data_IF_011449623841
#
_entry.id   IF_011449623841
#
_cell.length_a   1.000
_cell.length_b   1.000
_cell.length_c   1.000
_cell.angle_alpha   90.00
_cell.angle_beta   90.00
_cell.angle_gamma   90.00
#
_symmetry.space_group_name_H-M   'P 1'
#
loop_
_entity.id
_entity.type
_entity.pdbx_description
1 polymer ?
#
# COMPACT_ATOMS: atom_id res chain seq x y z
N UNK A 1 3.20 -1.22 -22.21
CA UNK A 1 2.93 -2.20 -23.15
C UNK A 1 3.99 -3.44 -22.64
N UNK A 2 5.57 -3.11 -22.26
CA UNK A 2 6.39 -3.91 -21.61
C UNK A 2 6.33 -4.45 -20.78
N UNK A 3 6.04 -3.51 -19.74
CA UNK A 3 6.10 -3.76 -18.27
C UNK A 3 4.95 -4.92 -17.69
N UNK A 4 3.71 -4.72 -18.44
CA UNK A 4 2.70 -5.44 -18.19
C UNK A 4 2.91 -7.00 -18.14
N UNK A 5 3.53 -7.15 -19.61
CA UNK A 5 3.85 -9.10 -19.68
C UNK A 5 4.62 -9.15 -19.12
N UNK A 6 6.16 -8.58 -18.68
CA UNK A 6 6.75 -8.60 -17.80
C UNK A 6 6.32 -8.89 -16.17
N UNK A 7 5.78 -8.26 -15.64
CA UNK A 7 5.16 -8.26 -14.24
C UNK A 7 3.73 -9.65 -14.46
N UNK A 8 3.18 -9.61 -15.67
CA UNK A 8 2.25 -10.68 -15.35
C UNK A 8 3.19 -12.39 -16.10
N UNK A 9 4.46 -12.27 -16.45
CA UNK A 9 5.10 -13.17 -16.74
C UNK A 9 5.52 -13.64 -15.54
N UNK A 10 6.44 -12.79 -14.34
CA UNK A 10 7.23 -12.62 -13.06
C UNK A 10 6.34 -13.79 -12.07
N UNK A 11 4.66 -13.23 -12.20
CA UNK A 11 3.57 -13.77 -11.72
C UNK A 11 3.29 -15.01 -11.66
N UNK A 12 3.75 -15.95 -12.75
CA UNK A 12 3.50 -16.89 -13.31
C UNK A 12 2.40 -17.60 -13.44
N UNK A 13 1.13 -17.34 -13.59
CA UNK A 13 -0.34 -17.86 -13.20
C UNK A 13 -0.66 -17.65 -11.59
N UNK A 14 0.18 -17.22 -10.92
CA UNK A 14 -0.02 -17.22 -9.16
C UNK A 14 -0.30 -15.87 -9.05
N UNK A 15 -1.95 -15.74 -8.83
CA UNK A 15 -2.59 -14.22 -8.59
C UNK A 15 -1.81 -13.98 -7.16
N UNK A 16 -1.71 -14.99 -6.38
CA UNK A 16 -1.23 -14.27 -5.04
C UNK A 16 0.44 -13.03 -4.91
N UNK A 17 1.36 -13.43 -5.96
CA UNK A 17 2.15 -13.12 -6.43
C UNK A 17 2.21 -11.67 -7.03
N UNK A 18 0.87 -11.49 -7.92
CA UNK A 18 0.70 -10.43 -8.26
C UNK A 18 0.10 -9.36 -7.06
N UNK A 19 -0.88 -9.98 -5.92
CA UNK A 19 -1.67 -9.15 -5.17
C UNK A 19 -0.62 -8.74 -4.18
N UNK A 20 0.97 -9.00 -4.18
CA UNK A 20 2.27 -8.75 -3.37
C UNK A 20 2.61 -8.17 -4.04
N UNK A 21 2.88 -7.96 -5.52
CA UNK A 21 3.90 -6.59 -5.82
C UNK A 21 2.44 -5.69 -5.96
N UNK A 22 1.33 -5.05 -6.27
CA UNK A 22 0.57 -4.62 -6.14
C UNK A 22 0.63 -3.84 -4.44
N UNK A 23 0.30 -4.66 -3.63
CA UNK A 23 0.72 -4.36 -2.26
C UNK A 23 1.74 -3.73 -1.65
N UNK A 24 2.82 -4.56 -1.91
CA UNK A 24 3.77 -4.04 -1.45
C UNK A 24 4.40 -2.76 -2.40
N UNK A 25 4.10 -2.40 -3.62
CA UNK A 25 5.10 -1.34 -4.62
C UNK A 25 4.16 0.00 -3.92
N UNK A 26 2.22 -0.09 -3.72
CA UNK A 26 1.68 0.59 -3.14
C UNK A 26 1.94 1.33 -1.64
N UNK A 27 2.37 0.39 -0.93
CA UNK A 27 2.68 0.49 0.77
C UNK A 27 4.27 1.24 0.30
N UNK A 28 5.40 0.99 -0.41
CA UNK A 28 6.09 1.45 -0.69
C UNK A 28 6.45 3.31 -0.54
N UNK A 29 5.29 3.06 -2.31
CA UNK A 29 5.12 3.97 -2.93
C UNK A 29 4.53 5.57 -1.94
N UNK A 30 3.60 4.62 -0.81
CA UNK A 30 2.62 5.94 -0.48
C UNK A 30 3.24 6.38 0.89
N UNK A 31 4.46 5.47 1.56
CA UNK A 31 4.80 6.13 2.75
C UNK A 31 5.67 7.54 2.44
N UNK A 32 5.37 7.86 1.08
CA UNK A 32 6.30 8.78 0.54
C UNK A 32 5.34 9.89 -0.22
N UNK A 33 4.30 9.81 -1.07
CA UNK A 33 3.13 10.17 -1.53
C UNK A 33 1.69 9.35 -0.62
N UNK A 34 0.92 10.66 -0.56
CA UNK A 34 -0.81 10.77 -0.57
C UNK A 34 -1.22 9.60 -0.87
N UNK A 35 -2.13 8.88 -0.12
CA UNK A 35 -2.45 7.73 -0.22
C UNK A 35 -3.57 7.72 -1.23
N UNK A 36 -3.88 8.95 -1.98
CA UNK A 36 -4.86 9.08 -2.55
C UNK A 36 -4.43 9.57 -3.75
N UNK A 37 -3.19 10.17 -4.24
CA UNK A 37 -2.70 10.68 -5.51
C UNK A 37 -1.97 9.33 -5.72
N UNK A 38 -1.67 8.67 -5.11
CA UNK A 38 -0.92 7.36 -5.30
C UNK A 38 -2.07 6.28 -5.99
N UNK A 39 -3.17 6.06 -4.84
CA UNK A 39 -4.34 4.69 -5.44
C UNK A 39 -5.24 5.49 -7.05
N UNK A 40 -4.75 6.76 -7.25
CA UNK A 40 -5.17 7.80 -8.01
C UNK A 40 -4.61 6.76 -9.56
N UNK A 41 -2.89 7.03 -9.47
CA UNK A 41 -2.02 6.88 -10.36
C UNK A 41 -1.55 5.66 -10.58
N UNK A 42 -2.33 4.56 -9.87
CA UNK A 42 -2.18 3.24 -9.67
C UNK A 42 -3.73 2.79 -10.44
N UNK A 43 -4.96 3.29 -10.40
CA UNK A 43 -5.64 2.77 -10.88
C UNK A 43 -5.77 2.36 -12.60
N UNK A 44 -5.48 3.14 -13.81
CA UNK A 44 -4.47 2.31 -14.52
C UNK A 44 -4.00 0.97 -14.81
N UNK A 45 -3.22 0.90 -14.11
CA UNK A 45 -2.41 -0.30 -13.90
C UNK A 45 -3.20 -1.55 -12.98
N UNK A 46 -4.06 -1.14 -12.12
CA UNK A 46 -5.10 -2.35 -11.60
C UNK A 46 -5.68 -2.78 -13.15
N UNK A 47 -6.38 -1.44 -13.91
CA UNK A 47 -7.31 -1.70 -14.65
C UNK A 47 -6.59 -2.54 -15.87
N UNK A 48 -5.45 -2.73 -16.15
CA UNK A 48 -4.70 -2.84 -17.59
C UNK A 48 -4.63 -4.27 -17.11
N UNK A 49 -5.02 -5.15 -15.99
CA UNK A 49 -5.04 -6.08 -16.09
C UNK A 49 -6.48 -7.32 -16.17
N UNK A 50 -7.52 -6.36 -16.69
CA UNK A 50 -8.72 -6.51 -17.37
C UNK A 50 -8.75 -7.46 -18.28
N UNK A 51 -7.53 -7.70 -19.38
CA UNK A 51 -7.63 -8.90 -20.01
C UNK A 51 -6.79 -10.23 -19.74
N UNK A 52 -6.45 -10.10 -18.63
CA UNK A 52 -6.44 -11.74 -18.44
C UNK A 52 -7.15 -12.56 -17.76
N UNK A 53 -8.43 -12.66 -17.76
CA UNK A 53 -9.47 -13.34 -17.34
C UNK A 53 -9.55 -13.43 -16.00
N UNK A 54 -9.03 -13.19 -15.27
CA UNK A 54 -8.35 -13.06 -13.94
C UNK A 54 -9.38 -12.01 -12.96
N UNK A 55 -9.89 -12.34 -11.58
CA UNK A 55 -10.65 -12.00 -10.79
C UNK A 55 -9.66 -10.45 -10.36
N UNK A 56 -9.79 -9.55 -10.43
CA UNK A 56 -9.49 -8.53 -9.74
C UNK A 56 -9.76 -7.44 -8.64
N UNK A 57 -10.50 -8.65 -8.02
CA UNK A 57 -11.48 -7.21 -6.73
C UNK A 57 -10.27 -7.72 -5.99
N UNK A 58 -8.94 -8.76 -5.91
CA UNK A 58 -8.43 -9.04 -5.20
C UNK A 58 -6.96 -7.53 -5.14
N UNK A 59 -6.81 -7.47 -5.98
CA UNK A 59 -5.58 -6.31 -6.56
C UNK A 59 -5.99 -4.74 -6.16
N UNK A 60 -7.59 -5.09 -6.40
CA UNK A 60 -8.43 -3.22 -5.46
C UNK A 60 -8.02 -3.20 -4.38
N UNK A 61 -8.06 -4.27 -3.68
CA UNK A 61 -8.14 -4.00 -2.11
C UNK A 61 -6.59 -4.39 -1.79
N UNK A 62 -5.88 -5.08 -2.25
CA UNK A 62 -3.82 -4.71 -2.55
C UNK A 62 -3.55 -3.25 -2.81
N UNK A 63 -3.88 -2.79 -3.32
CA UNK A 63 -3.84 -1.09 -3.92
C UNK A 63 -4.47 -0.36 -2.55
N UNK A 64 -5.50 -0.18 -1.90
CA UNK A 64 -6.19 -0.23 -1.02
C UNK A 64 -5.96 0.10 0.08
N UNK A 65 -5.23 -1.16 0.61
CA UNK A 65 -4.33 -1.77 1.75
C UNK A 65 -2.87 -1.15 1.45
N UNK A 66 -2.41 -1.10 0.55
CA UNK A 66 -0.81 -0.55 0.42
C UNK A 66 -1.34 1.16 0.40
N UNK A 67 -1.90 1.82 -0.22
CA UNK A 67 -2.01 2.99 0.13
C UNK A 67 -2.08 3.57 1.41
N UNK A 68 -3.01 2.76 2.15
CA UNK A 68 -3.66 3.19 3.32
C UNK A 68 -2.55 2.72 4.44
N UNK A 69 -1.66 1.70 4.24
CA UNK A 69 -0.85 1.50 5.41
C UNK A 69 0.42 2.18 5.03
N UNK A 70 0.94 2.34 3.76
CA UNK A 70 1.85 2.93 3.21
C UNK A 70 2.07 4.15 3.60
N UNK A 71 1.37 5.68 3.68
CA UNK A 71 0.99 6.71 4.36
C UNK A 71 0.88 6.37 5.49
N UNK A 72 0.68 5.64 6.68
CA UNK A 72 1.34 6.09 7.88
C UNK A 72 2.57 5.35 8.29
N UNK A 73 3.87 5.19 7.04
CA UNK A 73 4.85 4.41 7.60
C UNK A 73 5.70 6.01 7.74
N UNK A 74 5.72 6.79 7.10
CA UNK A 74 6.20 7.98 7.32
C UNK A 74 5.18 9.44 7.99
N UNK A 75 5.84 10.06 8.77
CA UNK A 75 5.41 11.42 8.90
C UNK A 75 4.51 12.21 7.64
N UNK A 76 5.55 12.32 6.56
CA UNK A 76 5.34 13.12 5.38
C UNK A 76 4.03 12.37 4.31
N UNK A 77 4.04 10.72 4.45
CA UNK A 77 2.95 9.81 3.33
C UNK A 77 1.85 9.88 4.02
N UNK A 78 1.47 10.89 4.96
CA UNK A 78 0.02 11.53 4.95
C UNK A 78 0.19 13.07 5.29
N UNK A 79 -1.34 13.75 4.71
CA UNK A 79 -1.37 14.71 5.65
C UNK A 79 -2.15 14.97 6.98
N UNK A 80 -2.74 13.70 7.30
CA UNK A 80 -3.33 13.30 8.78
C UNK A 80 -2.02 13.15 9.57
N UNK A 81 -0.98 12.90 9.68
CA UNK A 81 0.12 12.42 10.49
C UNK A 81 0.77 14.04 10.47
N UNK A 82 1.17 14.60 9.77
CA UNK A 82 1.68 16.13 10.10
C UNK A 82 0.48 17.05 10.53
N UNK A 83 -0.98 17.01 10.78
CA UNK A 83 -2.06 17.48 11.27
C UNK A 83 -1.83 17.17 12.54
N UNK A 84 -1.52 15.61 13.06
CA UNK A 84 -1.64 15.51 14.10
C UNK A 84 -0.13 15.60 14.86
N UNK A 85 0.83 15.74 14.25
CA UNK A 85 1.95 15.89 14.93
C UNK A 85 1.99 17.26 15.04
N UNK A 86 1.48 18.23 14.18
CA UNK A 86 1.33 19.68 14.90
C UNK A 86 0.14 19.72 16.06
N UNK A 87 -1.04 19.40 16.24
CA UNK A 87 -2.11 19.77 17.21
C UNK A 87 -0.93 19.23 18.46
N UNK A 88 -0.08 17.93 18.64
CA UNK A 88 0.71 17.40 19.58
C UNK A 88 1.83 18.43 20.15
N UNK A 89 2.41 19.10 19.14
CA UNK A 89 3.17 19.80 19.68
C UNK A 89 2.69 21.47 19.66
N UNK A 90 0.98 21.57 19.51
CA UNK A 90 0.37 22.83 20.07
C UNK A 90 -0.07 22.21 21.51
N UNK A 91 -0.35 21.90 21.86
CA UNK A 91 -0.91 21.19 22.63
C UNK A 91 -0.43 20.53 24.16
N UNK A 92 0.45 19.87 23.39
CA UNK A 92 1.73 19.53 24.65
C UNK A 92 2.53 19.51 24.46
N UNK A 93 3.34 20.64 23.75
CA UNK A 93 4.75 21.01 23.56
C UNK A 93 5.26 19.83 23.54
N UNK A 94 5.09 18.68 22.54
CA UNK A 94 6.11 17.15 22.07
C UNK A 94 6.07 17.68 21.00
N UNK A 95 7.73 17.20 20.36
CA UNK A 95 7.95 17.38 19.30
C UNK A 95 8.51 15.80 19.04
N UNK A 96 7.87 15.23 18.26
CA UNK A 96 8.12 13.53 17.02
C UNK A 96 8.86 14.36 16.28
N UNK A 97 10.10 13.39 16.19
CA UNK A 97 11.50 13.63 15.18
C UNK A 97 11.25 12.26 13.98
N UNK A 98 11.32 12.46 12.55
CA UNK A 98 10.80 12.07 11.53
C UNK A 98 11.40 10.51 11.84
N UNK A 99 12.46 10.51 12.20
CA UNK A 99 13.17 8.81 12.89
C UNK A 99 12.24 8.52 13.98
N UNK A 100 12.12 8.65 14.99
CA UNK A 100 11.26 8.08 15.81
C UNK A 100 9.74 7.61 15.33
N UNK A 101 8.92 8.84 14.45
CA UNK A 101 8.17 8.18 14.08
C UNK A 101 8.33 6.92 12.90
N UNK A 102 9.33 7.22 12.31
CA UNK A 102 9.51 6.04 11.14
C UNK A 102 9.71 4.91 11.56
N UNK A 103 10.32 4.84 12.51
CA UNK A 103 10.57 3.26 12.96
C UNK A 103 9.21 2.48 13.58
N UNK A 104 8.34 3.36 14.30
CA UNK A 104 7.11 2.75 14.69
C UNK A 104 6.44 2.51 13.52
N UNK A 105 6.04 3.49 12.74
CA UNK A 105 5.08 3.94 11.50
C UNK A 105 5.59 2.65 11.01
N UNK A 106 7.34 2.29 10.27
CA UNK A 106 7.56 1.14 9.40
C UNK A 106 7.08 -0.24 10.02
N UNK A 107 7.31 -0.36 11.41
CA UNK A 107 6.76 -1.89 12.09
C UNK A 107 5.01 -1.70 12.08
N UNK A 108 4.50 -0.69 12.21
CA UNK A 108 3.34 -1.38 12.58
C UNK A 108 2.79 -1.49 10.89
N UNK A 109 3.21 -0.35 9.94
CA UNK A 109 3.08 -0.70 8.48
C UNK A 109 3.56 -2.04 7.35
N UNK A 110 4.93 -2.51 7.71
CA UNK A 110 4.85 -3.76 7.32
C UNK A 110 4.38 -5.08 7.83
N UNK A 111 3.75 -4.73 9.37
CA UNK A 111 3.18 -6.11 10.34
C UNK A 111 2.01 -5.92 9.28
N UNK A 112 1.26 -4.73 9.42
CA UNK A 112 -0.17 -4.81 8.70
C UNK A 112 -0.29 -5.28 7.56
N UNK A 113 0.61 -4.87 6.46
CA UNK A 113 1.29 -5.43 5.24
C UNK A 113 1.27 -6.73 4.97
N UNK A 114 1.87 -7.17 5.99
CA UNK A 114 2.02 -8.93 5.98
C UNK A 114 0.64 -9.42 6.16
N UNK A 115 -0.17 -8.83 7.41
CA UNK A 115 -1.03 -9.57 7.61
C UNK A 115 -2.46 -9.89 6.27
N UNK A 116 -2.30 -8.85 5.92
CA UNK A 116 -3.09 -8.12 4.36
C UNK A 116 -2.77 -9.32 3.64
N UNK A 117 -1.35 -9.23 3.31
CA UNK A 117 -1.09 -9.83 2.44
C UNK A 117 -1.69 -11.42 2.36
N UNK A 118 -1.27 -11.80 3.69
CA UNK A 118 -1.26 -13.68 3.81
C UNK A 118 -3.68 -13.17 3.72
N UNK A 119 -4.18 -12.48 4.03
CA UNK A 119 -5.29 -12.40 4.09
C UNK A 119 -6.02 -12.56 2.67
N UNK A 120 -5.38 -11.65 1.75
CA UNK A 120 -5.47 -11.49 0.29
C UNK A 120 -5.46 -12.65 -0.22
N UNK A 121 -4.48 -13.45 -0.08
CA UNK A 121 -3.94 -14.74 -0.58
C UNK A 121 -4.15 -15.45 -0.27
N UNK A 122 -5.21 -15.75 1.33
CA UNK A 122 -6.30 -16.88 1.26
C UNK A 122 -7.66 -16.48 0.91
N UNK A 123 -7.70 -15.35 0.59
CA UNK A 123 -9.08 -14.94 0.31
C UNK A 123 -9.77 -15.78 -1.20
N UNK A 124 -9.11 -15.60 -1.89
CA UNK A 124 -9.43 -16.08 -3.20
C UNK A 124 -9.86 -17.50 -3.26
N UNK A 125 -9.28 -18.39 -1.81
CA UNK A 125 -9.39 -19.83 -2.21
C UNK A 125 -10.91 -20.48 -1.22
N UNK A 126 -11.85 -19.27 -0.87
CA UNK A 126 -13.02 -19.24 -0.22
C UNK A 126 -14.19 -19.00 -1.13
N UNK A 127 -13.93 -18.39 -1.95
CA UNK A 127 -14.96 -17.84 -3.09
C UNK A 127 -14.41 -18.22 -4.46
#
# INVERSE_FOLDING_TARGET
MCWQKKIASIAGNNISVLIGIVLWISTIGSSILDNVVLVAAFIPVIQSFQGLNLDLQPLWWALLFGGCFGGNITLVGSTANIVALGILEKEKNIKITFFRWFWVGLTVGVVSTIVVWIALSVLPLYL
#
